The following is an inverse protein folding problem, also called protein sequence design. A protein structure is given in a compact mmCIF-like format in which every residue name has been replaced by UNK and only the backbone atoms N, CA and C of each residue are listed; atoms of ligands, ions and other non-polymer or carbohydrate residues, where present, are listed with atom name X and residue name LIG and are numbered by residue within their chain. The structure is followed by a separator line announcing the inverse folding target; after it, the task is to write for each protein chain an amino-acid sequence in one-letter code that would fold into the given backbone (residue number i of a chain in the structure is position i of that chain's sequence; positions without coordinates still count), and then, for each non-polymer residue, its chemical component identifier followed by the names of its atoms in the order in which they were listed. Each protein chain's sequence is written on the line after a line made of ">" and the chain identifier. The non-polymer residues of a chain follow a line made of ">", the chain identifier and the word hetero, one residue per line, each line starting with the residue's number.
data_IF_635321058343
#
_entry.id   IF_635321058343
#
_cell.length_a   1.000
_cell.length_b   1.000
_cell.length_c   1.000
_cell.angle_alpha   90.00
_cell.angle_beta   90.00
_cell.angle_gamma   90.00
#
_symmetry.space_group_name_H-M   'P 1'
#
loop_
_entity.id
_entity.type
_entity.pdbx_description
1 polymer ?
#
# COMPACT_ATOMS: atom_id res chain seq x y z
N UNK A 1 -85.47 20.81 9.37
CA UNK A 1 -85.84 19.87 7.46
C UNK A 1 -84.47 19.71 7.08
N UNK A 2 -83.83 19.02 7.70
CA UNK A 2 -82.66 18.66 7.93
C UNK A 2 -81.38 17.54 8.50
N UNK A 3 -82.83 16.24 7.79
CA UNK A 3 -82.14 14.82 7.75
C UNK A 3 -82.72 14.66 6.96
N UNK A 4 -83.22 14.68 5.90
CA UNK A 4 -83.69 14.15 4.80
C UNK A 4 -82.36 14.61 3.15
N UNK A 5 -81.35 15.57 3.48
CA UNK A 5 -80.57 15.09 2.42
C UNK A 5 -79.73 14.82 2.89
N UNK A 6 -78.83 14.24 3.84
CA UNK A 6 -78.23 13.39 4.03
C UNK A 6 -78.30 11.81 4.01
N UNK A 7 -79.29 11.56 3.33
CA UNK A 7 -79.45 10.46 3.24
C UNK A 7 -79.36 10.50 1.27
N UNK A 8 -79.76 11.57 0.50
CA UNK A 8 -79.46 11.11 -0.82
C UNK A 8 -78.44 11.10 -1.29
N UNK A 9 -77.30 12.17 -0.69
CA UNK A 9 -76.29 11.75 -0.99
C UNK A 9 -74.60 10.96 -0.69
N UNK A 10 -75.74 9.77 0.24
CA UNK A 10 -75.07 8.36 0.54
C UNK A 10 -74.86 7.29 -0.50
N UNK A 11 -76.49 7.53 -1.09
CA UNK A 11 -76.92 6.54 -2.17
C UNK A 11 -76.67 6.75 -3.67
N UNK A 12 -75.50 8.01 -3.90
CA UNK A 12 -74.91 8.48 -4.96
C UNK A 12 -73.80 7.97 -5.09
N UNK A 13 -72.95 7.76 -4.13
CA UNK A 13 -71.56 7.48 -3.90
C UNK A 13 -71.71 5.80 -4.14
N UNK A 14 -72.85 5.34 -3.55
CA UNK A 14 -72.65 3.75 -4.02
C UNK A 14 -72.67 3.18 -5.29
N UNK A 15 -73.38 3.68 -6.30
CA UNK A 15 -73.44 3.36 -7.47
C UNK A 15 -72.72 3.95 -8.72
N UNK A 16 -71.48 4.51 -8.03
CA UNK A 16 -70.27 4.94 -9.41
C UNK A 16 -69.11 4.04 -9.37
N UNK A 17 -69.62 3.26 -7.97
CA UNK A 17 -68.01 2.32 -7.91
C UNK A 17 -68.18 0.94 -8.52
N UNK A 18 -69.14 0.93 -9.74
CA UNK A 18 -69.55 -0.35 -10.54
C UNK A 18 -69.30 -0.20 -11.71
N UNK A 19 -69.38 0.89 -12.83
CA UNK A 19 -68.76 0.69 -13.64
C UNK A 19 -67.75 1.02 -14.51
N UNK A 20 -66.68 1.38 -13.70
CA UNK A 20 -65.64 1.07 -14.50
C UNK A 20 -64.69 0.03 -14.63
N UNK A 21 -65.09 -1.17 -15.37
CA UNK A 21 -65.42 -2.28 -15.55
C UNK A 21 -64.21 -1.87 -16.35
N UNK A 22 -62.50 -1.92 -15.70
CA UNK A 22 -61.56 -2.12 -16.67
C UNK A 22 -61.78 -2.60 -17.88
N UNK A 23 -61.53 -1.77 -18.97
CA UNK A 23 -60.81 -1.88 -20.29
C UNK A 23 -59.45 -2.23 -20.06
N UNK A 24 -59.14 -3.60 -19.87
CA UNK A 24 -58.20 -4.43 -19.56
C UNK A 24 -58.00 -4.47 -21.78
N UNK A 25 -56.93 -3.43 -22.01
CA UNK A 25 -56.16 -3.86 -22.93
C UNK A 25 -55.70 -5.66 -22.76
N UNK A 26 -56.65 -5.85 -23.57
CA UNK A 26 -56.00 -7.62 -23.89
C UNK A 26 -54.37 -7.14 -24.89
N UNK A 27 -53.03 -7.16 -24.32
CA UNK A 27 -52.14 -7.33 -25.18
C UNK A 27 -51.83 -8.90 -24.54
N UNK A 28 -52.26 -9.77 -26.01
CA UNK A 28 -51.80 -11.04 -26.32
C UNK A 28 -50.41 -11.14 -24.99
N UNK A 29 -50.67 -11.84 -23.80
CA UNK A 29 -49.47 -12.34 -22.86
C UNK A 29 -49.95 -13.86 -23.42
N UNK A 30 -48.62 -13.82 -24.43
CA UNK A 30 -48.42 -14.89 -24.78
C UNK A 30 -47.90 -16.11 -23.35
N UNK A 31 -48.60 -17.31 -23.46
CA UNK A 31 -48.43 -18.19 -21.88
C UNK A 31 -46.64 -18.70 -22.07
N UNK A 32 -46.66 -18.54 -20.94
CA UNK A 32 -45.21 -18.09 -20.49
C UNK A 32 -44.54 -20.07 -20.29
N UNK A 33 -43.99 -20.81 -20.87
CA UNK A 33 -43.99 -21.67 -20.98
C UNK A 33 -43.37 -22.53 -19.63
N UNK A 34 -43.81 -23.68 -18.71
CA UNK A 34 -43.54 -23.96 -17.78
C UNK A 34 -42.06 -24.65 -17.93
N UNK A 35 -41.19 -24.19 -16.92
CA UNK A 35 -39.61 -24.88 -16.37
C UNK A 35 -39.84 -26.18 -17.30
N UNK A 36 -40.75 -27.05 -16.64
CA UNK A 36 -40.96 -28.53 -17.57
C UNK A 36 -41.08 -28.68 -18.93
N UNK A 37 -41.85 -27.82 -19.52
CA UNK A 37 -42.75 -27.63 -20.90
C UNK A 37 -41.24 -27.31 -21.63
N UNK A 38 -40.13 -26.33 -20.92
CA UNK A 38 -38.82 -25.46 -21.72
C UNK A 38 -37.60 -26.58 -21.08
N UNK A 39 -37.22 -27.22 -20.60
CA UNK A 39 -37.03 -28.66 -20.74
C UNK A 39 -37.23 -29.57 -21.59
N UNK A 40 -38.30 -29.83 -21.47
CA UNK A 40 -38.90 -31.08 -22.38
C UNK A 40 -38.45 -30.98 -23.84
N UNK A 41 -38.94 -29.78 -24.28
CA UNK A 41 -38.82 -29.23 -25.81
C UNK A 41 -37.62 -29.12 -26.41
N UNK A 42 -36.65 -28.28 -25.19
CA UNK A 42 -35.46 -28.12 -25.62
C UNK A 42 -34.44 -29.69 -25.59
N UNK A 43 -34.69 -30.48 -24.55
CA UNK A 43 -34.11 -31.71 -24.86
C UNK A 43 -34.19 -32.52 -25.87
N UNK A 44 -35.57 -32.03 -26.26
CA UNK A 44 -35.98 -33.03 -27.54
C UNK A 44 -35.31 -32.75 -28.75
N UNK A 45 -34.82 -31.49 -28.92
CA UNK A 45 -34.50 -31.02 -29.88
C UNK A 45 -33.02 -30.65 -29.82
N UNK A 46 -32.27 -30.68 -29.22
CA UNK A 46 -30.99 -30.99 -28.44
C UNK A 46 -30.31 -32.35 -29.23
N UNK A 47 -31.08 -33.39 -29.03
CA UNK A 47 -31.50 -34.66 -29.11
C UNK A 47 -30.90 -35.34 -30.31
N UNK A 48 -31.67 -34.14 -31.43
CA UNK A 48 -31.68 -34.43 -32.89
C UNK A 48 -30.71 -33.38 -33.27
N UNK A 49 -30.43 -32.38 -32.72
CA UNK A 49 -29.35 -31.62 -33.10
C UNK A 49 -28.43 -30.89 -32.07
N UNK A 50 -27.43 -31.11 -31.67
CA UNK A 50 -26.78 -30.99 -30.58
C UNK A 50 -26.68 -29.16 -30.52
N UNK A 51 -26.55 -28.75 -31.68
CA UNK A 51 -26.42 -26.75 -31.74
C UNK A 51 -27.81 -26.03 -32.55
N UNK A 52 -28.91 -26.92 -31.86
CA UNK A 52 -30.43 -26.19 -32.33
C UNK A 52 -30.15 -24.95 -31.80
N UNK A 53 -30.30 -23.75 -32.09
CA UNK A 53 -30.25 -22.84 -32.07
C UNK A 53 -31.40 -21.92 -31.26
N UNK A 54 -32.33 -22.15 -31.64
CA UNK A 54 -33.73 -22.34 -30.46
C UNK A 54 -33.90 -22.83 -28.82
N UNK A 55 -33.61 -24.10 -28.93
CA UNK A 55 -32.90 -25.03 -27.90
C UNK A 55 -32.36 -24.52 -26.97
N UNK A 56 -31.14 -24.10 -27.52
CA UNK A 56 -29.85 -23.35 -27.01
C UNK A 56 -30.01 -22.30 -26.37
N UNK A 57 -31.04 -20.88 -26.87
CA UNK A 57 -31.39 -19.88 -26.35
C UNK A 57 -32.38 -19.87 -25.60
N UNK A 58 -33.23 -21.39 -25.72
CA UNK A 58 -34.24 -21.02 -24.71
C UNK A 58 -33.73 -22.03 -23.25
N UNK A 59 -32.87 -22.59 -23.49
CA UNK A 59 -32.53 -23.07 -21.91
C UNK A 59 -31.22 -22.11 -21.31
N UNK A 60 -30.39 -21.34 -22.12
CA UNK A 60 -29.42 -20.47 -21.55
C UNK A 60 -30.54 -19.23 -20.72
N UNK A 61 -31.47 -18.56 -21.73
CA UNK A 61 -32.47 -18.01 -20.89
C UNK A 61 -32.55 -18.75 -19.95
N UNK A 62 -33.56 -19.78 -19.59
CA UNK A 62 -33.70 -20.28 -18.23
C UNK A 62 -32.83 -20.78 -17.66
N UNK A 63 -31.83 -20.79 -17.56
CA UNK A 63 -30.24 -21.22 -16.67
C UNK A 63 -30.27 -19.67 -16.12
N UNK A 64 -29.70 -19.11 -16.77
CA UNK A 64 -29.22 -17.99 -16.80
C UNK A 64 -30.52 -16.82 -15.53
N UNK A 65 -31.89 -17.17 -15.95
CA UNK A 65 -32.64 -16.86 -14.98
C UNK A 65 -32.91 -17.69 -13.84
N UNK A 66 -32.40 -18.91 -13.78
CA UNK A 66 -32.44 -19.34 -12.64
C UNK A 66 -31.73 -19.27 -11.77
N UNK A 67 -29.91 -18.39 -12.66
CA UNK A 67 -29.04 -17.71 -11.73
C UNK A 67 -28.09 -19.74 -11.57
N UNK A 68 -28.33 -20.58 -12.54
CA UNK A 68 -27.51 -21.57 -12.95
C UNK A 68 -26.17 -21.13 -13.73
N UNK A 69 -25.56 -20.57 -13.23
CA UNK A 69 -24.35 -20.01 -14.09
C UNK A 69 -23.54 -21.12 -14.85
N UNK A 70 -23.56 -22.05 -14.03
CA UNK A 70 -22.85 -23.48 -14.34
C UNK A 70 -23.19 -24.01 -15.67
N UNK A 71 -24.66 -24.11 -15.85
CA UNK A 71 -25.63 -24.62 -16.66
C UNK A 71 -25.57 -23.24 -17.94
N UNK A 72 -25.73 -22.43 -17.63
CA UNK A 72 -25.89 -21.22 -18.68
C UNK A 72 -24.60 -21.21 -19.28
N UNK A 73 -23.46 -20.79 -18.89
CA UNK A 73 -22.46 -20.61 -19.11
C UNK A 73 -22.27 -21.28 -20.95
N UNK A 74 -21.62 -22.71 -20.50
CA UNK A 74 -21.32 -23.51 -21.30
C UNK A 74 -22.60 -23.15 -22.54
N UNK A 75 -23.87 -23.36 -22.26
CA UNK A 75 -24.54 -22.99 -23.38
C UNK A 75 -24.46 -21.68 -24.26
N UNK A 76 -24.24 -20.77 -23.77
CA UNK A 76 -23.90 -19.21 -24.14
C UNK A 76 -22.81 -19.31 -25.17
N UNK A 77 -21.97 -20.47 -24.63
CA UNK A 77 -19.94 -20.67 -25.44
C UNK A 77 -21.16 -21.09 -26.62
N UNK A 78 -22.04 -22.17 -26.37
CA UNK A 78 -21.99 -22.74 -27.93
C UNK A 78 -22.74 -21.75 -28.61
N UNK A 79 -23.78 -21.32 -28.09
CA UNK A 79 -24.66 -20.16 -28.93
C UNK A 79 -23.74 -19.04 -29.61
N UNK A 80 -22.28 -18.69 -28.96
CA UNK A 80 -21.20 -18.09 -29.61
C UNK A 80 -20.43 -18.47 -30.43
N UNK A 81 -20.09 -20.05 -30.55
CA UNK A 81 -19.58 -20.42 -31.49
C UNK A 81 -20.51 -20.98 -32.93
N UNK A 82 -21.57 -20.99 -32.67
CA UNK A 82 -22.25 -21.43 -33.51
C UNK A 82 -22.90 -20.35 -34.37
N UNK A 83 -23.07 -18.88 -33.85
CA UNK A 83 -23.88 -17.75 -34.36
C UNK A 83 -22.96 -17.38 -35.82
N UNK A 84 -22.07 -17.73 -36.09
CA UNK A 84 -21.39 -17.17 -37.42
C UNK A 84 -22.60 -17.92 -38.60
N UNK A 85 -23.18 -19.26 -38.09
CA UNK A 85 -24.29 -20.36 -39.07
C UNK A 85 -25.38 -19.54 -39.09
N UNK A 86 -25.80 -19.30 -37.37
CA UNK A 86 -27.24 -18.86 -37.50
C UNK A 86 -27.55 -17.19 -36.68
N UNK A 87 -27.47 -16.57 -37.52
CA UNK A 87 -28.52 -15.73 -37.81
C UNK A 87 -29.12 -15.46 -36.87
N UNK A 88 -30.29 -16.14 -36.17
CA UNK A 88 -30.97 -15.83 -34.99
C UNK A 88 -30.36 -16.06 -33.95
N UNK A 89 -29.36 -16.00 -34.13
CA UNK A 89 -28.72 -15.89 -32.72
C UNK A 89 -28.05 -14.38 -32.40
N UNK A 90 -28.85 -13.55 -31.08
CA UNK A 90 -28.72 -12.23 -30.68
C UNK A 90 -27.09 -12.19 -30.01
N UNK A 91 -26.03 -12.14 -31.18
CA UNK A 91 -24.73 -12.40 -30.47
C UNK A 91 -24.62 -11.34 -29.37
N UNK A 92 -25.20 -10.06 -29.24
CA UNK A 92 -24.90 -9.09 -27.97
C UNK A 92 -25.39 -9.60 -26.85
N UNK A 93 -26.18 -10.54 -26.51
CA UNK A 93 -27.27 -11.00 -25.44
C UNK A 93 -26.28 -11.96 -25.03
N UNK A 94 -25.99 -13.41 -25.69
CA UNK A 94 -25.29 -14.43 -26.40
C UNK A 94 -23.57 -14.03 -25.32
N UNK A 95 -23.23 -12.94 -25.92
CA UNK A 95 -21.55 -12.86 -25.52
C UNK A 95 -22.04 -12.26 -24.27
N UNK A 96 -23.26 -11.16 -23.85
CA UNK A 96 -22.92 -10.32 -22.39
C UNK A 96 -22.98 -11.45 -21.29
N UNK A 97 -24.38 -12.37 -21.76
CA UNK A 97 -24.85 -13.26 -20.57
C UNK A 97 -23.47 -14.34 -20.62
N UNK A 98 -22.92 -14.65 -21.67
CA UNK A 98 -22.16 -15.66 -21.46
C UNK A 98 -20.21 -14.92 -20.33
N UNK A 99 -20.25 -13.69 -20.40
CA UNK A 99 -19.23 -12.94 -19.69
C UNK A 99 -19.91 -13.12 -18.51
N UNK A 100 -21.29 -12.55 -18.43
CA UNK A 100 -21.56 -12.42 -16.62
C UNK A 100 -21.85 -13.62 -16.09
N UNK A 101 -22.13 -14.58 -16.91
CA UNK A 101 -21.58 -16.15 -16.45
C UNK A 101 -20.39 -16.44 -16.14
N UNK A 102 -19.38 -16.35 -16.52
CA UNK A 102 -18.23 -16.26 -16.11
C UNK A 102 -17.27 -15.51 -14.96
N UNK A 103 -18.16 -14.32 -14.93
CA UNK A 103 -17.59 -13.31 -14.02
C UNK A 103 -18.72 -13.75 -12.44
N UNK A 104 -19.34 -14.44 -12.17
CA UNK A 104 -20.08 -15.17 -11.61
C UNK A 104 -19.09 -16.65 -10.86
N UNK A 105 -19.04 -16.95 -11.94
CA UNK A 105 -18.46 -18.08 -11.68
C UNK A 105 -16.57 -17.93 -11.27
N UNK A 106 -16.29 -17.10 -11.16
CA UNK A 106 -15.06 -16.44 -11.30
C UNK A 106 -13.97 -16.80 -12.24
N UNK A 107 -14.11 -17.21 -13.25
CA UNK A 107 -13.80 -17.67 -14.38
C UNK A 107 -13.58 -15.96 -14.86
N UNK A 108 -12.20 -15.75 -14.61
CA UNK A 108 -12.61 -13.88 -15.08
C UNK A 108 -11.71 -13.63 -16.38
N UNK A 109 -10.75 -14.33 -16.84
CA UNK A 109 -9.77 -14.27 -17.83
C UNK A 109 -10.95 -14.76 -18.78
N UNK A 110 -11.68 -15.93 -18.19
CA UNK A 110 -12.92 -16.23 -19.95
C UNK A 110 -14.10 -15.05 -19.87
N UNK A 111 -14.38 -14.12 -19.13
CA UNK A 111 -15.22 -13.19 -18.98
C UNK A 111 -15.09 -12.27 -19.65
N UNK A 112 -13.81 -11.81 -20.16
CA UNK A 112 -13.34 -10.79 -21.20
C UNK A 112 -13.56 -11.30 -22.76
N UNK A 113 -13.71 -12.59 -23.09
CA UNK A 113 -14.26 -12.96 -24.29
C UNK A 113 -15.90 -12.45 -24.47
N UNK A 114 -16.62 -12.80 -23.99
CA UNK A 114 -17.79 -12.29 -23.93
C UNK A 114 -18.12 -10.91 -23.63
N UNK A 115 -17.47 -10.41 -22.81
CA UNK A 115 -17.53 -8.66 -22.26
C UNK A 115 -17.01 -7.88 -23.64
N UNK A 116 -15.83 -8.50 -24.13
CA UNK A 116 -15.39 -7.67 -25.19
C UNK A 116 -15.84 -7.66 -26.58
N UNK A 117 -16.86 -8.48 -26.62
CA UNK A 117 -17.55 -8.46 -28.25
C UNK A 117 -19.13 -7.88 -27.50
N UNK A 118 -19.30 -7.72 -26.55
CA UNK A 118 -20.79 -7.13 -26.42
C UNK A 118 -20.18 -5.55 -26.28
N UNK A 119 -18.75 -5.26 -25.63
CA UNK A 119 -18.86 -3.97 -25.92
C UNK A 119 -18.58 -3.14 -27.02
N UNK A 120 -18.44 -4.15 -27.72
CA UNK A 120 -17.79 -3.70 -29.33
C UNK A 120 -18.83 -3.26 -29.99
N UNK A 121 -20.04 -4.25 -29.56
CA UNK A 121 -21.73 -4.47 -30.13
C UNK A 121 -22.28 -3.18 -29.45
N UNK A 122 -22.45 -2.71 -28.62
CA UNK A 122 -23.31 -2.00 -27.32
C UNK A 122 -22.17 -1.49 -26.93
N UNK A 123 -21.57 0.06 -26.88
CA UNK A 123 -20.33 0.49 -25.95
C UNK A 123 -20.82 0.89 -25.00
N UNK A 124 -22.28 1.14 -25.04
CA UNK A 124 -22.86 2.29 -23.49
C UNK A 124 -23.82 1.50 -22.71
N UNK A 125 -24.06 0.10 -23.15
CA UNK A 125 -24.77 -0.45 -22.21
C UNK A 125 -24.34 -0.85 -21.06
N UNK A 126 -25.32 -1.09 -19.97
CA UNK A 126 -25.06 -0.46 -18.64
C UNK A 126 -24.84 -1.98 -17.93
N UNK A 127 -25.24 -2.92 -18.35
CA UNK A 127 -24.17 -4.43 -17.95
C UNK A 127 -23.51 -5.12 -18.28
N UNK A 128 -23.27 -4.65 -19.29
CA UNK A 128 -21.58 -4.75 -20.03
C UNK A 128 -20.43 -3.74 -19.57
N UNK A 129 -20.99 -2.48 -19.10
CA UNK A 129 -19.86 -1.71 -18.75
C UNK A 129 -19.51 -1.94 -17.06
N UNK A 130 -20.97 -2.55 -16.46
CA UNK A 130 -21.03 -2.93 -15.28
C UNK A 130 -20.03 -4.18 -15.18
N UNK A 131 -20.55 -5.06 -15.38
CA UNK A 131 -19.47 -6.54 -15.19
C UNK A 131 -18.12 -6.31 -16.14
N UNK A 132 -17.60 -5.35 -17.06
CA UNK A 132 -16.46 -5.61 -17.40
C UNK A 132 -15.55 -4.50 -16.36
N UNK A 133 -15.96 -3.92 -15.91
CA UNK A 133 -15.41 -3.39 -15.12
C UNK A 133 -15.14 -4.33 -13.53
N UNK A 134 -16.13 -4.81 -13.11
CA UNK A 134 -15.72 -5.87 -12.10
C UNK A 134 -14.87 -6.89 -12.78
N UNK A 135 -14.70 -7.16 -13.98
CA UNK A 135 -14.02 -8.37 -14.59
C UNK A 135 -12.36 -7.62 -14.21
N UNK A 136 -12.38 -6.61 -14.99
CA UNK A 136 -10.86 -5.62 -14.44
C UNK A 136 -10.60 -5.11 -13.13
N UNK A 137 -11.49 -5.35 -12.49
CA UNK A 137 -11.54 -4.69 -10.80
C UNK A 137 -10.87 -6.54 -9.97
N UNK A 138 -11.89 -7.18 -10.27
CA UNK A 138 -10.99 -8.75 -9.82
C UNK A 138 -9.86 -9.35 -10.50
N UNK A 139 -9.46 -8.84 -11.37
CA UNK A 139 -8.14 -9.16 -12.29
C UNK A 139 -7.42 -7.61 -11.72
N UNK A 140 -7.68 -7.24 -10.32
CA UNK A 140 -6.67 -6.12 -10.38
C UNK A 140 -6.04 -5.08 -11.13
N UNK A 141 -6.87 -4.88 -12.16
CA UNK A 141 -6.39 -3.87 -13.01
C UNK A 141 -7.63 -2.72 -12.83
N UNK A 142 -7.23 -1.78 -11.79
CA UNK A 142 -7.81 -0.96 -11.40
C UNK A 142 -8.03 0.09 -12.56
N UNK A 143 -7.19 0.48 -13.57
CA UNK A 143 -7.00 2.05 -14.28
C UNK A 143 -7.96 1.03 -15.53
N UNK A 144 -8.16 -0.08 -15.53
CA UNK A 144 -9.33 -0.16 -16.92
C UNK A 144 -10.51 -0.36 -16.24
N UNK A 145 -10.91 -0.96 -15.00
CA UNK A 145 -12.07 -0.82 -13.72
C UNK A 145 -13.04 0.83 -14.11
N UNK A 146 -12.12 1.77 -13.78
CA UNK A 146 -12.48 3.28 -13.29
C UNK A 146 -13.52 3.76 -14.30
N UNK A 147 -12.85 3.38 -15.84
CA UNK A 147 -13.72 4.26 -16.74
C UNK A 147 -15.02 3.33 -17.67
N UNK A 148 -14.80 1.92 -17.23
CA UNK A 148 -16.28 1.44 -16.91
C UNK A 148 -16.95 1.98 -16.42
N UNK A 149 -17.01 1.55 -14.83
CA UNK A 149 -17.58 2.47 -14.08
C UNK A 149 -18.06 3.56 -14.08
N UNK A 150 -17.29 4.21 -14.40
CA UNK A 150 -17.23 5.83 -14.51
C UNK A 150 -18.46 5.59 -15.62
N UNK A 151 -19.07 5.12 -16.32
CA UNK A 151 -19.70 5.11 -17.86
C UNK A 151 -20.60 4.22 -17.50
N UNK A 152 -20.71 3.36 -16.20
CA UNK A 152 -22.31 2.78 -15.57
C UNK A 152 -22.74 4.35 -14.88
N UNK A 153 -22.12 4.81 -14.68
CA UNK A 153 -22.62 6.04 -13.56
C UNK A 153 -23.18 7.31 -14.73
N UNK A 154 -22.28 7.37 -15.86
CA UNK A 154 -23.10 8.70 -17.02
C UNK A 154 -24.83 7.82 -17.46
N UNK A 155 -24.40 6.31 -17.37
CA UNK A 155 -25.76 5.84 -18.08
C UNK A 155 -26.79 6.15 -17.73
N UNK A 156 -26.54 5.45 -16.31
CA UNK A 156 -27.71 5.58 -14.81
C UNK A 156 -27.27 6.21 -13.80
N UNK A 157 -27.29 7.37 -13.75
CA UNK A 157 -26.89 8.31 -12.18
C UNK A 157 -27.18 7.88 -10.88
N UNK A 158 -28.57 7.33 -10.93
CA UNK A 158 -29.46 6.76 -10.39
C UNK A 158 -29.02 5.29 -9.63
N UNK A 159 -28.04 4.89 -10.23
CA UNK A 159 -28.07 3.10 -9.84
C UNK A 159 -27.33 3.45 -8.60
N UNK A 160 -27.81 2.02 -7.92
CA UNK A 160 -26.99 2.09 -6.46
C UNK A 160 -26.24 1.17 -6.60
N UNK A 161 -24.59 0.88 -5.78
CA UNK A 161 -24.36 -0.61 -6.09
C UNK A 161 -22.95 -0.12 -6.85
N UNK A 162 -22.88 0.84 -7.30
CA UNK A 162 -22.29 1.49 -8.26
C UNK A 162 -20.85 2.28 -7.57
N UNK A 163 -21.32 3.08 -6.44
CA UNK A 163 -20.44 3.45 -5.87
C UNK A 163 -19.21 3.16 -5.15
N UNK A 164 -19.31 1.76 -4.60
CA UNK A 164 -18.68 0.51 -3.91
C UNK A 164 -17.53 0.21 -4.54
N UNK A 165 -17.92 -0.11 -6.30
CA UNK A 165 -16.63 -0.73 -7.04
C UNK A 165 -15.98 0.65 -8.15
N UNK A 166 -16.57 1.31 -7.96
CA UNK A 166 -15.97 2.36 -8.81
C UNK A 166 -15.45 3.30 -7.22
N UNK A 167 -15.17 3.54 -6.13
CA UNK A 167 -14.68 4.18 -4.86
C UNK A 167 -13.22 3.35 -4.60
N UNK A 168 -13.39 1.90 -4.68
CA UNK A 168 -12.56 1.02 -4.79
C UNK A 168 -11.18 0.73 -5.88
N UNK A 169 -12.37 0.91 -6.63
CA UNK A 169 -10.92 1.19 -8.02
C UNK A 169 -10.17 2.12 -7.89
N UNK A 170 -10.98 3.72 -7.68
CA UNK A 170 -10.22 4.55 -7.86
C UNK A 170 -8.94 4.85 -6.47
N UNK A 171 -9.57 4.54 -5.24
CA UNK A 171 -8.58 4.04 -4.04
C UNK A 171 -7.41 3.18 -4.83
N UNK A 172 -8.09 1.98 -4.95
CA UNK A 172 -6.62 1.10 -5.46
C UNK A 172 -5.77 1.26 -6.65
N UNK A 173 -6.47 2.20 -7.74
CA UNK A 173 -5.95 2.96 -8.55
C UNK A 173 -4.84 4.15 -8.37
N UNK A 174 -4.97 4.53 -6.76
CA UNK A 174 -3.90 5.70 -5.99
C UNK A 174 -4.75 6.73 -6.57
N UNK A 175 -5.85 7.25 -6.82
CA UNK A 175 -7.03 7.97 -7.16
C UNK A 175 -7.27 9.00 -5.95
N UNK A 176 -6.85 8.69 -4.59
CA UNK A 176 -6.98 9.01 -3.55
C UNK A 176 -8.25 9.94 -3.15
N UNK A 177 -8.03 11.17 -4.04
CA UNK A 177 -8.84 12.11 -3.94
C UNK A 177 -10.54 12.07 -4.86
N UNK A 178 -10.35 11.73 -5.81
CA UNK A 178 -11.36 11.35 -6.40
C UNK A 178 -12.11 10.08 -6.01
N UNK A 179 -11.70 9.13 -5.30
CA UNK A 179 -12.41 8.12 -4.91
C UNK A 179 -13.03 8.09 -3.48
N UNK A 180 -12.95 9.62 -2.82
CA UNK A 180 -13.74 9.86 -1.45
C UNK A 180 -15.19 10.28 -1.58
N UNK A 181 -15.55 10.70 -2.63
CA UNK A 181 -16.83 10.64 -2.86
C UNK A 181 -17.96 9.60 -3.09
N UNK A 182 -17.61 8.64 -3.69
CA UNK A 182 -17.52 7.47 -4.22
C UNK A 182 -17.62 6.44 -3.11
N UNK A 183 -16.68 6.35 -1.79
CA UNK A 183 -16.62 6.05 -1.38
C UNK A 183 -17.32 6.29 -0.07
N UNK A 184 -17.39 7.47 0.57
CA UNK A 184 -18.69 8.07 0.87
C UNK A 184 -19.95 7.71 0.74
N UNK A 185 -20.37 7.82 -0.64
CA UNK A 185 -21.50 7.48 -1.18
C UNK A 185 -22.03 5.68 -1.19
N UNK A 186 -21.11 5.30 -0.91
CA UNK A 186 -20.70 3.35 -0.97
C UNK A 186 -20.98 3.15 0.42
N UNK A 187 -20.37 3.94 1.48
CA UNK A 187 -20.76 3.96 2.79
C UNK A 187 -22.28 4.36 3.29
N UNK A 188 -22.93 5.77 2.41
CA UNK A 188 -24.51 5.52 2.76
C UNK A 188 -25.13 4.55 2.39
N UNK A 189 -24.95 4.06 1.26
CA UNK A 189 -25.78 3.06 0.91
C UNK A 189 -25.67 1.58 1.67
N UNK A 190 -24.42 1.26 2.33
CA UNK A 190 -23.89 0.30 2.93
C UNK A 190 -22.63 0.85 4.31
N UNK A 191 -23.33 1.08 5.32
CA UNK A 191 -22.18 1.57 6.68
C UNK A 191 -21.41 0.36 7.23
N UNK A 192 -22.11 -0.97 6.41
CA UNK A 192 -21.48 -2.20 7.15
C UNK A 192 -19.55 -2.40 6.41
N UNK A 193 -19.86 -1.81 5.51
CA UNK A 193 -18.57 -2.07 4.30
C UNK A 193 -17.50 -1.47 4.75
N UNK A 194 -17.04 -2.80 5.45
CA UNK A 194 -15.35 -2.12 5.85
C UNK A 194 -14.40 -2.33 5.25
N UNK A 195 -14.25 -2.61 3.98
CA UNK A 195 -13.46 -2.28 3.35
C UNK A 195 -13.65 -0.85 2.49
N UNK A 196 -14.60 -0.63 2.15
CA UNK A 196 -14.96 0.68 1.83
C UNK A 196 -14.59 1.83 2.63
N UNK A 197 -14.76 1.93 3.80
CA UNK A 197 -14.24 2.21 5.06
C UNK A 197 -12.93 2.68 4.96
N UNK A 198 -12.46 1.17 5.41
CA UNK A 198 -10.48 1.56 5.60
C UNK A 198 -10.20 2.19 4.02
N UNK A 199 -10.90 1.58 2.92
CA UNK A 199 -9.92 2.71 2.05
C UNK A 199 -10.54 3.70 2.08
N UNK A 200 -11.70 4.58 2.28
CA UNK A 200 -11.87 6.08 2.74
C UNK A 200 -11.09 6.75 3.71
N UNK A 201 -10.74 5.84 4.79
CA UNK A 201 -9.88 6.32 5.66
C UNK A 201 -8.15 6.40 5.25
N UNK A 202 -7.77 5.50 4.44
CA UNK A 202 -6.88 5.33 3.87
C UNK A 202 -6.47 6.69 2.79
N UNK A 203 -7.25 6.53 1.98
CA UNK A 203 -7.89 7.61 1.24
C UNK A 203 -7.17 9.03 1.15
N UNK A 204 -8.43 9.29 2.69
CA UNK A 204 -7.98 10.48 3.26
C UNK A 204 -6.58 10.73 3.94
N UNK A 205 -6.09 9.66 4.43
CA UNK A 205 -4.39 9.52 4.97
C UNK A 205 -3.71 10.32 4.18
N UNK A 206 -4.07 9.63 2.91
CA UNK A 206 -3.10 10.20 1.75
C UNK A 206 -3.26 11.57 1.01
N UNK A 207 -4.17 11.95 1.33
CA UNK A 207 -4.91 13.19 0.60
C UNK A 207 -4.45 13.94 1.98
N UNK A 208 -4.14 14.29 2.75
CA UNK A 208 -3.77 15.03 3.95
C UNK A 208 -4.50 15.45 4.95
N UNK A 209 -5.26 14.51 4.72
CA UNK A 209 -6.61 14.56 5.99
C UNK A 209 -6.10 13.20 7.53
N UNK A 210 -5.29 13.11 7.69
CA UNK A 210 -4.69 11.78 8.52
C UNK A 210 -5.27 11.88 9.51
N UNK A 211 -5.16 12.90 10.26
CA UNK A 211 -6.39 13.20 11.89
C UNK A 211 -7.55 12.54 11.76
N UNK A 212 -8.65 12.65 10.70
CA UNK A 212 -9.50 11.95 10.50
C UNK A 212 -9.96 10.58 10.50
N UNK A 213 -8.74 10.41 9.58
CA UNK A 213 -8.03 8.74 9.14
C UNK A 213 -8.28 8.37 10.51
N UNK A 214 -7.25 8.95 11.30
CA UNK A 214 -7.05 7.98 12.46
C UNK A 214 -7.90 7.40 13.61
N UNK A 215 -9.14 8.18 13.64
CA UNK A 215 -10.67 7.99 14.57
C UNK A 215 -11.13 6.74 13.26
N UNK A 216 -11.11 6.35 12.67
CA UNK A 216 -11.05 5.33 11.45
C UNK A 216 -10.43 4.16 11.40
N UNK A 217 -9.15 4.18 11.95
CA UNK A 217 -8.00 3.65 12.10
C UNK A 217 -8.48 2.55 13.11
N UNK A 218 -8.36 3.37 14.28
CA UNK A 218 -8.33 2.93 15.87
C UNK A 218 -10.28 2.61 15.69
N UNK A 219 -11.17 2.65 15.04
CA UNK A 219 -12.40 2.10 15.22
C UNK A 219 -12.24 0.85 14.61
N UNK A 220 -11.10 0.82 13.47
CA UNK A 220 -11.25 -0.91 12.83
C UNK A 220 -10.36 -1.24 13.48
N UNK A 221 -9.40 -1.35 14.49
CA UNK A 221 -8.45 -2.08 15.20
C UNK A 221 -8.94 -3.56 15.69
N UNK A 222 -10.47 -3.63 16.23
CA UNK A 222 -10.32 -4.92 17.26
C UNK A 222 -11.11 -5.66 15.94
N UNK A 223 -11.15 -4.90 14.76
CA UNK A 223 -11.72 -6.20 13.40
C UNK A 223 -10.89 -7.41 13.08
N UNK A 224 -11.51 -8.69 13.15
CA UNK A 224 -10.66 -9.77 12.84
C UNK A 224 -9.66 -9.27 11.55
N UNK A 225 -10.50 -8.96 10.22
CA UNK A 225 -10.21 -8.85 8.97
C UNK A 225 -9.45 -7.34 8.69
N UNK A 226 -9.98 -6.76 9.35
CA UNK A 226 -9.28 -5.02 8.68
C UNK A 226 -8.20 -4.40 9.83
N UNK A 227 -8.26 -5.00 11.28
CA UNK A 227 -7.69 -4.41 12.48
C UNK A 227 -6.23 -5.11 12.25
N UNK A 228 -5.18 -5.62 11.51
CA UNK A 228 -4.44 -5.42 11.10
C UNK A 228 -3.16 -4.81 10.51
N UNK A 229 -4.93 -4.46 9.42
CA UNK A 229 -4.53 -3.17 8.23
C UNK A 229 -4.34 -1.84 8.79
N UNK A 230 -5.71 -1.91 9.81
CA UNK A 230 -5.93 -0.32 10.15
C UNK A 230 -4.33 -0.01 11.16
N UNK A 231 -3.96 -1.21 12.25
CA UNK A 231 -3.30 -1.09 12.81
C UNK A 231 -1.56 -0.46 12.29
N UNK A 232 -1.39 -1.04 10.75
CA UNK A 232 -0.41 -0.67 10.20
C UNK A 232 -0.54 0.36 9.63
N UNK A 233 -1.52 1.22 9.01
CA UNK A 233 -1.86 2.73 8.79
C UNK A 233 -2.00 3.36 9.86
N UNK A 234 -2.01 3.13 10.26
CA UNK A 234 -1.90 4.12 12.02
C UNK A 234 -0.73 4.44 12.05
N UNK A 235 0.39 3.42 12.72
CA UNK A 235 1.87 3.29 12.87
C UNK A 235 1.99 4.00 11.65
N UNK A 236 1.55 4.04 10.41
CA UNK A 236 2.38 4.49 9.55
C UNK A 236 2.01 5.83 9.50
N UNK A 237 1.03 6.19 9.67
CA UNK A 237 0.38 7.65 10.22
C UNK A 237 1.22 8.66 11.25
N UNK A 238 1.47 7.54 12.55
CA UNK A 238 2.65 8.16 13.22
C UNK A 238 3.87 8.31 13.34
N UNK A 239 4.99 7.50 12.43
CA UNK A 239 6.11 7.42 11.69
C UNK A 239 6.54 9.01 10.78
N UNK A 240 4.84 9.16 10.14
CA UNK A 240 5.31 10.55 9.16
C UNK A 240 5.28 11.26 10.23
N UNK A 241 4.75 11.68 11.44
CA UNK A 241 4.71 12.86 12.22
C UNK A 241 5.96 13.01 13.10
N UNK A 242 7.11 11.71 12.81
CA UNK A 242 7.97 11.69 14.02
C UNK A 242 7.41 11.48 15.15
N UNK A 243 6.07 10.94 15.07
CA UNK A 243 6.14 10.00 16.87
C UNK A 243 5.96 8.22 16.88
N UNK A 244 7.47 8.38 16.84
CA UNK A 244 7.89 6.79 16.86
C UNK A 244 7.18 5.93 18.03
N UNK A 245 7.35 6.28 19.14
CA UNK A 245 6.49 5.82 20.14
C UNK A 245 5.30 5.16 20.16
N UNK A 246 4.16 6.08 19.36
CA UNK A 246 2.99 5.90 19.14
C UNK A 246 2.59 4.59 17.50
N UNK A 247 3.81 4.91 16.83
CA UNK A 247 3.85 4.17 15.75
C UNK A 247 4.38 2.86 15.97
N UNK A 248 5.00 2.28 17.02
CA UNK A 248 6.03 1.05 17.60
C UNK A 248 4.40 0.40 18.64
N UNK A 249 3.70 1.38 19.45
CA UNK A 249 2.73 0.70 20.16
C UNK A 249 1.18 -0.19 18.89
N UNK A 250 1.19 1.30 17.83
CA UNK A 250 0.39 0.63 16.79
C UNK A 250 0.61 -0.38 16.10
N UNK A 251 1.83 -1.42 15.67
CA UNK A 251 2.26 -2.01 15.02
C UNK A 251 2.61 -3.64 16.13
N UNK A 252 2.79 -3.37 17.14
CA UNK A 252 3.16 -4.35 17.92
C UNK A 252 1.28 -4.84 18.26
N UNK A 253 0.27 -3.99 18.53
CA UNK A 253 -1.15 -4.12 18.36
C UNK A 253 -1.33 -5.31 16.80
N UNK A 254 -1.04 -4.57 15.60
CA UNK A 254 -1.09 -5.01 14.75
C UNK A 254 -0.64 -6.19 14.00
N UNK A 255 0.37 -7.07 15.41
CA UNK A 255 0.90 -8.10 15.02
C UNK A 255 0.63 -8.74 16.23
N UNK A 256 -0.49 -8.46 16.93
CA UNK A 256 -1.28 -9.95 17.74
C UNK A 256 -2.35 -9.87 16.89
N UNK A 257 -2.75 -9.20 16.02
CA UNK A 257 -3.84 -9.87 15.27
C UNK A 257 -3.74 -11.51 14.43
N UNK A 258 -4.26 -12.60 14.72
CA UNK A 258 -4.02 -13.92 14.26
C UNK A 258 -4.15 -14.30 12.48
N UNK A 259 -5.25 -13.68 12.53
CA UNK A 259 -5.46 -13.83 10.89
C UNK A 259 -4.96 -12.33 9.78
N UNK A 260 -4.10 -11.85 10.50
CA UNK A 260 -3.43 -11.06 9.26
C UNK A 260 -2.48 -11.66 7.96
N UNK A 261 -2.93 -11.30 6.91
CA UNK A 261 -2.74 -11.79 5.66
C UNK A 261 -0.61 -11.77 6.38
N UNK A 262 0.11 -12.54 5.08
CA UNK A 262 1.40 -12.50 5.86
C UNK A 262 2.15 -11.44 5.17
N UNK A 263 1.86 -10.90 4.15
CA UNK A 263 2.21 -9.51 3.36
C UNK A 263 2.34 -8.70 4.65
N UNK A 264 0.87 -8.28 4.82
CA UNK A 264 0.80 -7.53 6.26
C UNK A 264 1.90 -7.77 7.27
N UNK A 265 1.72 -8.71 7.86
CA UNK A 265 2.33 -9.14 8.61
C UNK A 265 4.01 -8.86 8.55
N UNK A 266 4.43 -9.16 7.59
CA UNK A 266 5.99 -8.70 7.00
C UNK A 266 6.14 -6.98 7.01
N UNK A 267 5.58 -6.70 6.04
CA UNK A 267 5.25 -4.87 6.14
C UNK A 267 5.35 -4.47 7.91
N UNK A 268 4.64 -4.74 8.56
CA UNK A 268 4.43 -4.62 9.92
C UNK A 268 5.47 -4.56 10.64
N UNK A 269 6.32 -5.71 10.33
CA UNK A 269 7.47 -6.21 11.24
C UNK A 269 8.72 -4.79 10.69
N UNK A 270 8.48 -4.98 9.61
CA UNK A 270 9.15 -3.54 8.60
C UNK A 270 9.73 -2.69 9.05
N UNK A 271 8.29 -1.96 9.37
CA UNK A 271 7.76 -0.88 9.53
C UNK A 271 8.09 -0.39 11.54
N UNK A 272 7.92 -1.36 12.24
CA UNK A 272 8.15 -1.71 13.21
C UNK A 272 9.88 -1.80 13.31
N UNK A 273 10.36 -2.55 12.94
CA UNK A 273 12.13 -2.47 12.63
C UNK A 273 12.41 -0.72 12.73
N UNK A 274 11.95 -0.33 11.95
CA UNK A 274 12.68 1.23 11.47
C UNK A 274 12.22 2.19 12.77
N UNK A 275 10.92 2.07 13.09
CA UNK A 275 10.07 3.15 14.40
C UNK A 275 10.88 2.48 15.52
N UNK A 276 11.82 1.39 15.43
CA UNK A 276 12.61 1.33 16.50
C UNK A 276 14.02 1.58 16.51
N UNK A 277 14.23 1.44 14.76
CA UNK A 277 15.48 2.60 14.98
C UNK A 277 15.57 3.68 14.86
N UNK A 278 14.18 4.41 14.72
CA UNK A 278 14.13 6.07 15.17
C UNK A 278 14.33 6.45 16.66
N UNK A 279 13.67 5.39 17.23
CA UNK A 279 14.28 5.25 18.66
C UNK A 279 15.12 4.80 19.37
N UNK A 280 16.02 4.55 18.87
CA UNK A 280 17.38 4.14 18.75
C UNK A 280 17.65 3.05 19.89
N UNK A 281 16.46 2.01 19.38
CA UNK A 281 16.48 0.52 20.37
C UNK A 281 17.19 -0.42 18.95
N UNK A 282 17.83 -0.47 18.78
CA UNK A 282 18.87 -1.28 17.42
C UNK A 282 18.24 -2.73 17.92
N UNK A 283 18.41 -3.53 18.91
CA UNK A 283 18.58 -4.52 19.40
C UNK A 283 17.17 -5.26 19.18
N UNK A 284 16.03 -4.93 19.30
CA UNK A 284 14.43 -5.11 18.61
C UNK A 284 14.39 -4.82 17.70
N UNK A 285 14.66 -3.72 16.80
CA UNK A 285 15.09 -3.28 15.24
C UNK A 285 15.75 -5.09 14.20
N UNK A 286 16.87 -5.09 14.79
CA UNK A 286 17.50 -5.98 14.42
C UNK A 286 16.83 -7.44 14.37
N UNK A 287 15.94 -7.64 15.24
CA UNK A 287 15.22 -9.44 15.68
C UNK A 287 14.11 -9.33 14.64
N UNK A 288 13.08 -8.08 14.86
CA UNK A 288 12.08 -7.68 13.66
C UNK A 288 12.98 -8.24 12.29
N UNK A 289 14.07 -7.56 11.77
CA UNK A 289 14.35 -7.49 10.60
C UNK A 289 15.05 -8.66 10.08
N UNK A 290 15.79 -9.93 10.97
CA UNK A 290 16.01 -11.27 11.10
C UNK A 290 14.76 -11.87 11.06
N UNK A 291 13.45 -11.55 11.75
CA UNK A 291 12.40 -12.68 11.52
C UNK A 291 11.67 -12.49 10.10
N UNK A 292 12.11 -11.48 9.47
CA UNK A 292 11.65 -11.11 8.29
C UNK A 292 12.73 -11.84 7.28
N UNK A 293 14.12 -11.74 7.35
CA UNK A 293 14.61 -12.65 6.32
C UNK A 293 14.69 -13.96 6.46
N UNK A 294 14.17 -14.54 8.27
CA UNK A 294 14.41 -16.18 7.88
C UNK A 294 12.89 -16.64 6.54
N UNK A 295 11.60 -15.19 6.66
CA UNK A 295 10.99 -15.66 5.58
C UNK A 295 11.10 -15.46 4.24
N UNK A 296 11.91 -14.26 4.09
CA UNK A 296 11.70 -13.53 2.71
C UNK A 296 13.02 -13.31 2.73
N UNK A 297 14.19 -13.62 2.42
CA UNK A 297 15.42 -13.11 2.60
C UNK A 297 15.92 -11.85 1.56
N UNK A 298 14.95 -11.86 0.10
CA UNK A 298 15.48 -10.70 -0.41
C UNK A 298 14.07 -9.42 -0.31
N UNK A 299 13.37 -9.26 1.02
CA UNK A 299 12.50 -8.70 1.29
C UNK A 299 13.27 -6.97 1.18
N UNK A 300 13.04 -6.14 0.36
CA UNK A 300 13.36 -4.85 0.09
C UNK A 300 14.94 -4.79 0.96
N UNK A 301 15.33 -3.67 1.53
CA UNK A 301 16.46 -3.45 1.97
C UNK A 301 16.78 -3.89 3.11
N UNK A 302 16.17 -5.28 3.77
CA UNK A 302 16.33 -5.50 5.22
C UNK A 302 18.01 -6.51 5.12
N UNK A 303 18.65 -7.29 3.75
CA UNK A 303 20.15 -7.77 4.33
C UNK A 303 20.86 -6.31 4.73
N UNK A 304 20.61 -4.86 4.20
CA UNK A 304 21.92 -3.86 3.93
C UNK A 304 21.20 -3.54 4.81
N UNK A 305 19.85 -2.88 5.74
CA UNK A 305 19.96 -2.90 7.05
C UNK A 305 20.12 -3.60 8.35
N UNK A 306 20.62 -5.07 7.95
CA UNK A 306 20.77 -6.04 8.85
C UNK A 306 22.48 -5.85 9.15
N UNK A 307 23.10 -5.67 8.15
CA UNK A 307 24.85 -5.19 8.00
C UNK A 307 24.76 -4.32 8.62
N UNK A 308 23.96 -3.42 8.23
CA UNK A 308 24.11 -1.63 8.81
C UNK A 308 24.15 -1.75 10.64
N UNK A 309 22.73 -2.07 10.75
CA UNK A 309 22.87 -2.08 12.24
C UNK A 309 23.14 -3.28 13.11
N UNK A 310 23.54 -4.46 12.97
CA UNK A 310 24.18 -5.23 13.70
C UNK A 310 25.41 -5.10 13.53
N UNK A 311 26.36 -4.34 13.11
CA UNK A 311 27.26 -3.39 12.95
C UNK A 311 27.29 -2.69 14.28
N UNK A 312 26.77 -1.91 14.57
CA UNK A 312 26.43 -0.51 14.87
C UNK A 312 26.11 -1.37 16.57
N UNK A 313 25.19 -2.23 16.33
CA UNK A 313 24.56 -2.97 17.88
C UNK A 313 26.00 -4.27 18.64
N UNK A 314 26.91 -4.03 17.58
CA UNK A 314 27.92 -4.87 18.06
C UNK A 314 29.35 -4.02 18.77
N UNK A 315 29.10 -3.30 18.90
CA UNK A 315 30.33 -1.92 18.51
C UNK A 315 30.24 -0.79 19.51
N UNK A 316 29.51 -0.70 20.74
CA UNK A 316 28.93 0.11 22.11
C UNK A 316 29.63 1.98 21.46
N UNK A 317 31.47 1.59 21.30
CA UNK A 317 31.87 2.98 21.07
C UNK A 317 30.90 3.52 19.38
N UNK A 318 31.15 2.92 18.47
CA UNK A 318 30.64 3.27 17.22
C UNK A 318 29.52 3.67 17.36
N UNK A 319 28.41 2.70 17.90
CA UNK A 319 27.13 3.39 18.63
C UNK A 319 27.53 4.73 19.03
N UNK A 320 28.49 5.00 19.91
CA UNK A 320 28.70 6.38 20.89
C UNK A 320 28.70 7.59 19.81
N UNK A 321 29.93 6.91 19.29
CA UNK A 321 30.24 8.00 17.75
C UNK A 321 29.55 8.28 17.22
N UNK A 322 28.65 7.50 16.65
CA UNK A 322 27.74 8.14 15.63
C UNK A 322 26.00 8.75 16.41
N UNK A 323 25.57 8.31 17.88
CA UNK A 323 24.22 8.43 17.93
C UNK A 323 23.74 8.77 19.39
N UNK A 324 24.98 9.52 19.73
CA UNK A 324 24.95 9.92 21.22
C UNK A 324 24.74 11.25 21.51
N UNK A 325 25.01 11.79 22.71
CA UNK A 325 24.74 13.09 23.02
C UNK A 325 25.97 13.78 22.27
N UNK A 326 25.96 15.49 22.23
CA UNK A 326 27.21 15.90 21.97
C UNK A 326 28.43 15.52 23.02
N UNK A 327 27.80 15.66 24.31
CA UNK A 327 28.47 15.64 25.52
C UNK A 327 28.78 14.02 25.57
N UNK A 328 28.39 13.11 25.08
CA UNK A 328 28.99 12.24 25.19
C UNK A 328 30.06 11.45 23.97
N UNK A 329 29.83 12.26 22.61
CA UNK A 329 31.02 11.86 21.57
C UNK A 329 32.24 13.30 21.45
N UNK A 330 31.88 14.08 22.00
CA UNK A 330 33.26 14.74 22.62
C UNK A 330 34.12 13.88 23.90
N UNK A 331 33.63 13.45 24.63
CA UNK A 331 34.42 12.62 25.48
C UNK A 331 34.79 11.10 24.96
N UNK A 332 33.71 10.55 23.94
CA UNK A 332 34.52 9.96 23.26
C UNK A 332 35.89 10.29 22.29
N UNK A 333 35.59 11.36 21.87
CA UNK A 333 36.78 11.76 20.66
C UNK A 333 38.13 12.46 21.83
N UNK A 334 37.89 12.74 22.74
CA UNK A 334 39.36 12.81 24.14
C UNK A 334 39.57 11.39 24.39
N UNK A 335 39.15 10.90 24.36
CA UNK A 335 39.34 8.97 24.72
C UNK A 335 40.08 8.55 23.44
N UNK A 336 39.58 8.97 22.27
CA UNK A 336 40.63 8.29 21.19
C UNK A 336 41.65 9.12 20.78
N UNK A 337 41.73 10.25 21.28
CA UNK A 337 43.21 11.09 21.26
C UNK A 337 44.01 10.98 22.05
N UNK A 338 43.48 10.73 23.67
CA UNK A 338 44.56 10.31 24.45
C UNK A 338 45.15 9.11 24.21
N UNK A 339 44.56 7.98 23.74
CA UNK A 339 44.70 6.84 23.44
C UNK A 339 45.62 6.32 22.08
N UNK A 340 45.23 7.56 21.06
CA UNK A 340 45.91 7.39 19.87
C UNK A 340 47.25 6.82 19.53
N UNK A 341 47.99 7.70 20.10
CA UNK A 341 49.62 7.29 20.33
C UNK A 341 50.29 6.57 21.31
N UNK A 342 50.27 5.22 21.09
CA UNK A 342 50.87 4.44 21.96
C UNK A 342 51.70 3.94 22.72
N UNK A 343 52.72 5.01 21.98
CA UNK A 343 54.02 5.35 22.60
C UNK A 343 54.36 6.80 23.36
N UNK A 344 53.66 7.26 23.06
CA UNK A 344 53.90 8.68 23.50
C UNK A 344 52.65 9.83 24.74
N UNK A 345 52.95 10.61 24.92
CA UNK A 345 51.83 11.19 26.28
C UNK A 345 51.43 12.21 25.68
N UNK A 346 49.79 12.44 25.38
CA UNK A 346 49.15 13.06 24.86
C UNK A 346 48.46 14.04 25.51
N UNK A 347 48.34 14.99 25.59
CA UNK A 347 47.85 16.23 26.60
C UNK A 347 46.82 17.12 25.49
N UNK A 348 45.42 17.23 25.76
CA UNK A 348 44.69 18.53 25.32
C UNK A 348 44.99 19.51 25.88
N UNK A 349 45.15 20.16 24.86
CA UNK A 349 45.23 22.15 24.97
C UNK A 349 44.39 22.60 24.46
N UNK A 350 43.33 22.36 23.49
CA UNK A 350 42.14 22.95 23.60
C UNK A 350 41.05 22.42 22.60
N UNK A 351 39.97 22.16 22.76
CA UNK A 351 38.85 21.52 21.76
C UNK A 351 37.78 22.38 21.41
N UNK A 352 37.80 22.40 20.20
CA UNK A 352 36.25 23.48 19.27
C UNK A 352 35.30 22.10 18.96
N UNK A 353 33.91 22.59 19.39
CA UNK A 353 33.20 21.76 19.06
C UNK A 353 32.17 22.43 18.19
N UNK A 354 32.13 22.37 16.43
CA UNK A 354 31.38 22.96 15.37
C UNK A 354 30.38 21.55 14.90
N UNK A 355 29.55 22.54 14.39
CA UNK A 355 28.03 21.90 14.01
C UNK A 355 28.83 20.60 13.11
N UNK A 356 29.94 21.07 12.22
CA UNK A 356 29.63 20.11 11.18
C UNK A 356 30.99 18.66 11.60
N UNK A 357 31.64 19.04 12.70
CA UNK A 357 33.23 18.40 13.40
C UNK A 357 33.51 18.87 14.74
N UNK A 358 34.45 18.32 14.95
CA UNK A 358 35.37 18.50 16.48
C UNK A 358 36.49 18.59 16.07
N UNK A 359 37.10 19.48 16.32
CA UNK A 359 38.73 19.81 16.67
C UNK A 359 39.57 19.77 17.92
N UNK A 360 40.35 18.94 18.11
CA UNK A 360 40.96 19.08 19.49
C UNK A 360 42.57 19.09 19.16
N UNK A 361 42.79 19.93 19.42
CA UNK A 361 44.53 20.66 19.62
C UNK A 361 45.13 19.78 20.84
N UNK A 362 45.93 18.73 20.32
CA UNK A 362 46.99 18.36 21.70
C UNK A 362 48.45 18.79 21.82
N UNK A 363 49.48 18.99 22.55
CA UNK A 363 50.94 18.02 22.41
C UNK A 363 51.07 16.85 23.00
N UNK A 364 51.95 16.67 22.12
CA UNK A 364 52.32 14.72 22.20
C UNK A 364 53.95 14.98 22.36
N UNK A 365 53.95 14.28 23.61
CA UNK A 365 55.25 14.02 24.26
C UNK A 365 56.08 12.54 23.75
N UNK A 366 57.11 12.46 22.81
CA UNK A 366 57.63 11.70 22.32
C UNK A 366 58.95 11.66 23.04
N UNK A 367 59.95 10.38 23.18
CA UNK A 367 60.90 10.36 24.14
C UNK A 367 62.00 11.29 23.85
N UNK A 368 61.60 11.92 22.41
CA UNK A 368 63.10 12.92 22.14
C UNK A 368 62.40 14.26 21.22
N UNK A 369 61.02 14.45 21.26
CA UNK A 369 60.32 15.67 20.95
C UNK A 369 59.15 15.79 21.49
N UNK A 370 58.74 17.00 21.29
CA UNK A 370 57.41 17.47 21.49
C UNK A 370 57.02 17.98 20.12
N UNK A 371 55.88 17.66 20.16
CA UNK A 371 55.14 17.78 18.33
C UNK A 371 53.68 18.29 18.82
N UNK A 372 53.43 19.01 18.42
CA UNK A 372 51.67 19.90 18.84
C UNK A 372 50.58 18.84 17.23
N UNK A 373 49.87 18.59 17.41
CA UNK A 373 48.85 17.45 16.74
C UNK A 373 47.38 18.40 16.17
N UNK A 374 46.63 17.94 15.41
CA UNK A 374 45.33 19.23 15.74
C UNK A 374 44.54 17.63 15.02
N UNK A 375 43.18 17.18 15.51
CA UNK A 375 42.53 15.85 15.21
C UNK A 375 41.34 16.57 14.74
N UNK A 376 40.40 16.48 13.86
CA UNK A 376 39.55 16.08 13.25
C UNK A 376 38.49 15.23 13.22
N UNK A 377 37.03 15.67 13.88
CA UNK A 377 36.49 14.50 13.93
C UNK A 377 35.44 14.93 12.77
N UNK A 378 34.81 13.85 11.89
CA UNK A 378 33.38 14.20 10.95
C UNK A 378 32.50 12.90 11.70
N UNK A 379 31.74 13.44 11.76
CA UNK A 379 30.08 12.40 12.79
C UNK A 379 29.20 11.84 11.67
N UNK A 380 29.86 11.59 10.42
CA UNK A 380 29.02 11.02 9.11
C UNK A 380 29.22 9.73 8.86
N UNK A 381 28.85 9.32 8.62
CA UNK A 381 29.06 7.75 7.26
C UNK A 381 29.09 8.10 5.98
N UNK A 382 29.02 9.22 5.73
CA UNK A 382 29.28 9.49 4.07
C UNK A 382 30.47 10.01 3.74
N UNK A 383 30.45 10.13 2.36
CA UNK A 383 31.62 10.24 1.81
C UNK A 383 32.27 11.75 2.36
N UNK A 384 33.46 12.29 2.88
CA UNK A 384 34.25 13.37 2.74
C UNK A 384 34.61 13.83 1.70
N UNK A 385 34.50 14.80 1.14
CA UNK A 385 35.02 15.39 -0.04
C UNK A 385 36.30 16.00 0.53
N UNK A 386 36.79 16.37 -0.76
CA UNK A 386 38.52 16.98 -0.85
C UNK A 386 39.00 18.31 -0.45
N UNK A 387 37.59 18.78 -1.11
CA UNK A 387 37.45 20.43 0.06
C UNK A 387 37.80 20.40 1.60
N UNK A 388 36.98 19.53 2.14
CA UNK A 388 36.85 19.21 3.50
C UNK A 388 38.33 19.29 4.20
N UNK A 389 38.88 18.12 3.41
CA UNK A 389 40.32 17.84 3.75
C UNK A 389 41.27 19.02 3.30
N UNK A 390 41.56 19.70 2.19
CA UNK A 390 42.10 20.63 2.10
C UNK A 390 41.61 21.84 2.98
N UNK A 391 40.46 22.36 3.38
CA UNK A 391 39.81 22.79 4.68
C UNK A 391 40.90 22.70 6.10
N UNK A 392 40.65 21.34 6.36
CA UNK A 392 41.74 21.10 7.59
C UNK A 392 42.92 20.90 7.65
N UNK A 393 43.52 21.01 5.90
CA UNK A 393 45.10 21.19 6.10
C UNK A 393 45.34 23.14 6.23
N UNK A 394 44.63 23.38 5.82
CA UNK A 394 44.97 24.84 6.34
C UNK A 394 44.95 25.34 7.54
N UNK A 395 43.86 24.92 8.44
CA UNK A 395 43.75 24.86 9.58
C UNK A 395 44.62 24.15 10.53
N UNK A 396 45.47 23.48 10.01
CA UNK A 396 46.74 22.43 10.20
C UNK A 396 48.18 23.73 10.54
N UNK A 397 47.68 24.06 9.09
CA UNK A 397 48.91 25.14 9.52
C UNK A 397 48.69 26.78 10.12
N UNK A 398 47.25 27.04 10.03
CA UNK A 398 46.84 28.28 10.66
C UNK A 398 47.22 27.80 12.06
N UNK A 399 47.27 26.63 12.84
CA UNK A 399 47.30 26.18 14.41
C UNK A 399 48.85 25.75 15.16
N UNK A 400 49.60 25.87 13.07
CA UNK A 400 50.69 25.57 13.84
C UNK A 400 51.03 24.63 14.13
N UNK A 401 50.45 23.39 13.50
CA UNK A 401 50.44 21.89 14.40
C UNK A 401 51.41 21.36 13.29
N UNK A 402 52.36 20.34 13.88
CA UNK A 402 53.21 19.77 13.09
C UNK A 402 52.52 18.48 12.36
N UNK A 403 51.37 17.84 12.76
CA UNK A 403 50.65 17.06 11.65
C UNK A 403 49.03 17.27 12.62
N UNK A 404 48.58 16.77 11.08
CA UNK A 404 46.67 17.23 11.49
C UNK A 404 46.40 15.78 11.28
N UNK A 405 45.23 15.09 12.17
CA UNK A 405 44.77 13.98 12.08
C UNK A 405 43.29 14.00 11.77
N UNK A 406 42.33 13.10 10.32
CA UNK A 406 41.41 13.65 10.13
C UNK A 406 40.46 12.13 10.40
N UNK A 407 39.49 12.03 10.95
CA UNK A 407 38.44 10.81 11.84
C UNK A 407 37.35 10.94 11.04
N UNK A 408 37.15 10.15 10.34
CA UNK A 408 35.29 9.79 10.06
C UNK A 408 34.67 8.01 10.14
N UNK A 409 33.64 8.41 9.98
CA UNK A 409 32.60 7.03 10.36
C UNK A 409 32.59 6.46 8.79
N UNK A 410 32.91 7.12 7.61
CA UNK A 410 32.49 7.08 6.43
C UNK A 410 33.77 6.76 5.76
N UNK A 411 33.99 7.38 4.26
CA UNK A 411 34.94 7.28 3.60
C UNK A 411 35.47 8.75 3.15
N UNK A 412 37.11 9.10 2.98
CA UNK A 412 37.47 10.10 2.03
C UNK A 412 37.34 9.89 0.32
N UNK A 413 37.07 10.89 0.19
CA UNK A 413 37.03 10.77 -1.63
C UNK A 413 38.21 10.60 -2.04
N UNK A 414 38.67 10.27 -3.36
CA UNK A 414 40.11 9.55 -3.65
C UNK A 414 40.84 10.79 -4.19
N UNK A 415 40.32 12.30 -4.61
CA UNK A 415 40.50 13.21 -4.34
C UNK A 415 41.47 14.17 -3.04
N UNK A 416 40.41 13.78 -1.88
CA UNK A 416 41.07 14.22 -0.77
C UNK A 416 41.89 13.08 0.39
N UNK A 417 42.27 11.93 -0.74
CA UNK A 417 43.33 10.73 0.01
C UNK A 417 44.58 11.20 -0.67
N UNK A 418 44.47 11.51 -2.63
CA UNK A 418 45.86 12.00 -3.38
C UNK A 418 46.49 13.37 -2.57
N UNK A 419 45.26 14.07 -2.30
CA UNK A 419 45.55 15.66 -1.60
C UNK A 419 46.31 15.26 -0.44
N UNK A 420 46.05 14.12 0.36
CA UNK A 420 47.12 13.96 1.69
C UNK A 420 48.36 13.92 1.61
N UNK A 421 47.98 12.33 0.56
CA UNK A 421 49.32 12.31 0.51
C UNK A 421 50.78 12.98 0.13
N UNK A 422 51.78 12.77 0.79
CA UNK A 422 52.87 14.06 1.07
C UNK A 422 52.97 14.81 1.99
N UNK A 423 51.54 15.39 2.70
CA UNK A 423 51.24 16.33 3.58
C UNK A 423 51.03 15.69 4.78
N UNK A 424 51.36 16.64 5.67
CA UNK A 424 51.49 16.40 7.70
C UNK A 424 50.05 16.07 7.88
N UNK A 425 49.16 15.36 7.05
CA UNK A 425 48.00 15.30 7.49
C UNK A 425 47.34 13.18 7.71
N UNK A 426 47.42 12.60 8.36
CA UNK A 426 46.77 11.36 8.30
C UNK A 426 44.88 11.58 8.11
N UNK A 427 44.57 10.54 7.34
CA UNK A 427 43.28 10.16 7.51
C UNK A 427 42.76 8.67 7.84
N UNK A 428 42.21 9.08 8.84
CA UNK A 428 41.55 7.43 9.03
C UNK A 428 40.24 7.35 8.60
N UNK A 429 40.03 6.48 8.10
CA UNK A 429 38.50 6.06 7.40
C UNK A 429 37.68 5.27 8.26
N UNK A 430 36.42 4.72 7.70
CA UNK A 430 35.93 3.86 8.98
C UNK A 430 36.46 2.54 9.31
N UNK A 431 37.02 1.91 8.26
CA UNK A 431 38.06 1.12 9.18
C UNK A 431 39.06 1.35 10.18
N UNK A 432 39.82 2.36 9.94
CA UNK A 432 40.67 3.01 10.91
C UNK A 432 40.19 3.19 12.08
N UNK A 433 39.18 3.60 11.68
CA UNK A 433 38.29 4.26 13.02
C UNK A 433 37.76 3.30 14.11
N UNK A 434 37.32 1.72 13.43
CA UNK A 434 36.52 0.62 13.89
C UNK A 434 38.21 0.16 14.73
N UNK A 435 38.98 0.05 14.38
CA UNK A 435 40.38 -0.27 14.94
C UNK A 435 40.64 0.47 16.14
N UNK A 436 40.16 1.83 16.02
CA UNK A 436 41.26 2.75 17.43
C UNK A 436 40.16 2.31 18.25
N UNK A 437 38.53 2.32 18.06
CA UNK A 437 37.25 2.39 18.83
C UNK A 437 37.38 0.54 19.42
N UNK A 438 37.94 -0.24 18.97
CA UNK A 438 38.09 -1.38 19.70
C UNK A 438 39.10 -1.40 20.24
N UNK A 439 40.56 -1.04 20.50
CA UNK A 439 41.33 -0.97 21.55
C UNK A 439 41.05 0.18 22.70
N UNK A 440 40.03 1.14 22.62
CA UNK A 440 39.50 1.95 23.50
C UNK A 440 38.65 0.83 24.52
N UNK A 441 38.30 0.13 24.68
CA UNK A 441 37.89 -1.19 25.61
C UNK A 441 38.95 -2.16 26.21
N UNK A 442 39.60 -2.08 25.38
CA UNK A 442 41.20 -2.25 26.37
C UNK A 442 41.79 -2.11 27.14
#
# INVERSE_FOLDING_TARGET
>A
MSTLIAVVIIAAFGAIILSVATRKKTGKKGKQKSRAQILKESTRKLAQDPHNPDALMALGDLYYNERAWDKAYPIYETQMSIAPAHKEIDVFKASLRQGICAVKLDKIAESFKGLSTAVQINPNDFEVNYYLGLAFYKNNEFDKAVPRFKRVVVVKPEATGIASPLGLSLYKAKHYKESLPYLKRALDENPENKEALFAMADGMNESGYGDKAMKVFMHLRPDPEFGAKACLAAGMYHLKQGEADKAVQDFEIGLKHQNAAPEISIETRYRLALAYFAQKIIGKGIEYLQSIQAVNPQYKDVPQLLARYSELNQNKNLQTYLMASSSDYVALCRKIVLKFYQKAVTKIVDIAVKPENIEILVSVEFVRSEETHIFRFYRTTGAVADLYVREFHARVTEAKADKGVCITAGLFSEEGRKYAEGRPIDLVDKNGLIKILKKIDS
#
